data_IF_428087812972
#
_entry.id   IF_428087812972
#
_cell.length_a   1.000
_cell.length_b   1.000
_cell.length_c   1.000
_cell.angle_alpha   90.00
_cell.angle_beta   90.00
_cell.angle_gamma   90.00
#
_symmetry.space_group_name_H-M   'P 1'
#
loop_
_entity.id
_entity.type
_entity.pdbx_description
1 polymer ?
#
# COMPACT_ATOMS: atom_id res chain seq x y z
N UNK A 1 21.13 8.29 -2.25
CA UNK A 1 20.18 8.26 -2.73
C UNK A 1 19.27 9.34 -3.54
N UNK A 2 19.59 9.39 -5.11
CA UNK A 2 19.22 10.08 -6.19
C UNK A 2 17.47 10.76 -5.70
N UNK A 3 17.55 12.29 -6.07
CA UNK A 3 16.07 12.64 -5.64
C UNK A 3 15.02 12.52 -7.30
N UNK A 4 14.17 12.18 -7.39
CA UNK A 4 13.56 11.34 -8.08
C UNK A 4 12.81 12.67 -9.05
N UNK A 5 13.35 12.14 -10.54
CA UNK A 5 13.18 13.17 -11.30
C UNK A 5 12.14 14.20 -11.60
N UNK A 6 11.93 15.15 -12.01
CA UNK A 6 11.02 16.29 -12.04
C UNK A 6 9.57 15.65 -12.94
N UNK A 7 9.97 14.98 -13.76
CA UNK A 7 8.52 13.86 -14.76
C UNK A 7 7.86 13.78 -13.58
N UNK A 8 8.34 12.73 -12.60
CA UNK A 8 7.42 11.89 -11.58
C UNK A 8 6.62 13.17 -11.05
N UNK A 9 7.42 14.39 -10.51
CA UNK A 9 6.17 15.48 -9.72
C UNK A 9 5.41 15.89 -10.51
N UNK A 10 5.37 15.82 -11.70
CA UNK A 10 4.12 16.58 -12.75
C UNK A 10 3.25 15.85 -12.91
N UNK A 11 3.69 14.45 -13.19
CA UNK A 11 2.52 13.32 -13.12
C UNK A 11 1.91 13.44 -11.90
N UNK A 12 2.13 13.47 -10.81
CA UNK A 12 1.38 13.45 -9.39
C UNK A 12 0.71 14.57 -9.61
N UNK A 13 0.69 15.60 -9.99
CA UNK A 13 0.01 17.06 -9.83
C UNK A 13 -1.32 17.03 -10.59
N UNK A 14 -1.01 16.72 -12.04
CA UNK A 14 -1.99 16.52 -12.75
C UNK A 14 -2.75 15.05 -12.68
N UNK A 15 -2.51 14.35 -11.85
CA UNK A 15 -3.46 13.34 -11.67
C UNK A 15 -4.04 12.88 -9.96
N UNK A 16 -3.78 13.70 -9.01
CA UNK A 16 -4.38 14.12 -7.51
C UNK A 16 -6.30 14.21 -8.90
N UNK A 17 -6.77 12.92 -8.89
CA UNK A 17 -7.92 12.29 -8.96
C UNK A 17 -7.66 11.89 -7.49
N UNK A 18 -8.71 12.41 -6.83
CA UNK A 18 -8.67 12.36 -5.25
C UNK A 18 -8.59 10.25 -5.04
N UNK A 19 -7.49 9.52 -4.57
CA UNK A 19 -7.88 8.07 -4.43
C UNK A 19 -8.99 7.82 -3.95
N UNK A 20 -10.42 8.51 -3.18
CA UNK A 20 -11.05 8.64 -2.45
C UNK A 20 -12.38 7.66 -3.38
N UNK A 21 -12.26 7.46 -4.17
CA UNK A 21 -12.72 6.65 -4.88
C UNK A 21 -12.92 5.31 -5.13
N UNK A 22 -11.60 4.96 -4.52
CA UNK A 22 -11.49 3.38 -4.04
C UNK A 22 -10.89 2.88 -3.20
N UNK A 23 -11.10 3.37 -2.02
CA UNK A 23 -11.26 3.80 -0.51
C UNK A 23 -9.75 2.86 0.16
N UNK A 24 -8.54 3.60 -0.49
CA UNK A 24 -7.26 3.41 -0.24
C UNK A 24 -6.49 3.82 0.61
N UNK A 25 -6.63 3.24 1.90
CA UNK A 25 -5.52 4.16 3.03
C UNK A 25 -4.18 4.06 3.06
N UNK A 26 -3.83 5.69 2.72
CA UNK A 26 -2.39 5.57 2.21
C UNK A 26 -1.70 6.07 3.21
N UNK A 27 -0.06 5.99 3.88
CA UNK A 27 0.60 6.20 4.47
C UNK A 27 1.41 7.71 4.20
N UNK A 28 1.54 8.80 4.61
CA UNK A 28 2.55 9.66 4.25
C UNK A 28 3.07 10.21 5.40
N UNK A 29 4.70 10.54 4.81
CA UNK A 29 5.62 10.91 5.61
C UNK A 29 5.53 12.30 5.31
N UNK A 30 7.32 12.85 6.25
CA UNK A 30 7.23 14.60 6.79
C UNK A 30 7.60 14.96 4.92
N UNK A 31 7.97 14.07 3.86
CA UNK A 31 8.33 14.48 2.64
C UNK A 31 7.09 13.83 1.53
N UNK A 32 6.21 14.42 1.53
CA UNK A 32 4.99 14.59 0.61
C UNK A 32 4.43 13.25 -0.03
N UNK A 33 5.87 12.11 -0.13
CA UNK A 33 5.63 11.29 -0.44
C UNK A 33 4.76 9.58 -0.24
N UNK A 34 3.98 9.24 -0.80
CA UNK A 34 3.38 7.84 -0.03
C UNK A 34 4.52 6.80 -0.29
N UNK A 35 4.74 6.28 1.12
CA UNK A 35 5.64 5.28 1.42
C UNK A 35 5.33 3.46 1.41
N UNK A 36 3.90 3.46 1.57
CA UNK A 36 3.52 2.26 2.06
C UNK A 36 1.95 2.39 1.27
N UNK A 37 1.24 1.73 1.01
CA UNK A 37 0.18 1.45 0.66
C UNK A 37 -0.70 0.48 2.12
N UNK A 38 -1.78 1.08 2.67
CA UNK A 38 -2.65 -0.24 3.51
C UNK A 38 -4.43 -0.44 2.91
N UNK A 39 -4.46 -1.92 3.19
CA UNK A 39 -5.97 -2.14 2.96
C UNK A 39 -6.39 -2.89 4.03
N UNK A 40 -7.74 -2.63 4.25
CA UNK A 40 -8.52 -3.20 5.03
C UNK A 40 -9.02 -4.03 4.83
N UNK A 41 -9.35 -5.36 5.25
CA UNK A 41 -10.36 -6.17 5.09
C UNK A 41 -10.65 -6.71 6.46
N UNK A 42 -11.98 -7.62 6.28
CA UNK A 42 -12.69 -8.29 7.34
C UNK A 42 -11.93 -9.46 7.58
N UNK A 43 -11.77 -10.48 6.47
CA UNK A 43 -11.11 -11.80 6.73
C UNK A 43 -10.25 -12.10 5.41
N UNK A 44 -10.86 -11.89 4.04
CA UNK A 44 -10.47 -12.20 2.45
C UNK A 44 -8.85 -11.78 3.57
N UNK A 45 -7.89 -12.99 2.70
CA UNK A 45 -6.76 -13.60 2.81
C UNK A 45 -5.88 -13.41 1.75
N UNK A 46 -6.95 -12.97 0.51
CA UNK A 46 -6.45 -12.90 -0.67
C UNK A 46 -5.82 -11.13 -0.97
N UNK A 47 -4.80 -10.94 -1.44
CA UNK A 47 -4.91 -9.46 -1.43
C UNK A 47 -6.24 -9.07 -2.59
N UNK A 48 -6.53 -7.50 -2.14
CA UNK A 48 -7.15 -6.97 -3.08
C UNK A 48 -6.42 -6.50 -4.46
N UNK A 49 -7.50 -6.63 -5.63
CA UNK A 49 -7.05 -6.54 -6.72
C UNK A 49 -6.82 -5.03 -6.83
N UNK A 50 -7.57 -4.29 -6.52
CA UNK A 50 -7.09 -2.49 -5.99
C UNK A 50 -6.20 -2.24 -5.60
N UNK A 51 -5.34 -3.19 -4.53
CA UNK A 51 -3.85 -2.92 -3.38
C UNK A 51 -2.92 -3.40 -4.37
N UNK A 52 -3.24 -5.09 -5.41
CA UNK A 52 -1.86 -5.20 -6.38
C UNK A 52 -1.83 -4.09 -7.19
N UNK A 53 -2.86 -3.71 -8.15
CA UNK A 53 -3.05 -2.73 -9.21
C UNK A 53 -2.13 -1.22 -8.96
N UNK A 54 -2.33 -1.03 -7.92
CA UNK A 54 -1.76 0.64 -7.23
C UNK A 54 -0.42 0.61 -6.77
N UNK A 55 0.28 -0.84 -6.21
CA UNK A 55 1.74 -1.38 -5.70
C UNK A 55 2.17 -1.30 -6.70
N UNK A 56 1.54 -1.83 -8.00
CA UNK A 56 2.74 -1.87 -9.39
C UNK A 56 2.82 -0.79 -10.07
N UNK A 57 1.76 0.10 -10.00
CA UNK A 57 1.41 1.45 -10.61
C UNK A 57 2.63 2.52 -9.66
N UNK A 58 2.68 2.58 -8.49
CA UNK A 58 3.32 3.37 -7.87
C UNK A 58 4.66 3.08 -7.16
N UNK A 59 4.84 1.51 -7.37
CA UNK A 59 6.15 0.73 -7.37
C UNK A 59 6.93 0.89 -5.98
N UNK A 60 5.46 0.78 -4.43
CA UNK A 60 6.05 0.91 -3.53
C UNK A 60 5.44 0.13 -2.63
N UNK A 61 6.04 -0.18 -1.14
CA UNK A 61 5.54 -1.23 -0.42
C UNK A 61 4.11 -1.13 -0.68
N UNK A 62 3.62 -2.84 -0.09
CA UNK A 62 1.67 -2.79 0.38
C UNK A 62 1.52 -3.94 1.37
N UNK A 63 0.83 -3.16 2.17
CA UNK A 63 -0.13 -4.51 2.96
C UNK A 63 -1.32 -4.33 3.68
N UNK A 64 -2.18 -6.05 3.01
CA UNK A 64 -3.43 -5.89 3.42
C UNK A 64 -3.54 -6.42 5.24
N UNK A 65 -4.27 -5.37 5.88
CA UNK A 65 -4.30 -6.08 7.48
C UNK A 65 -5.92 -7.01 6.98
N UNK A 66 -5.71 -7.76 8.28
CA UNK A 66 -7.23 -8.81 8.04
C UNK A 66 -7.73 -8.82 9.70
N UNK A 67 -8.94 -8.73 9.73
CA UNK A 67 -9.41 -8.69 11.23
C UNK A 67 -9.94 -10.34 11.21
N UNK A 68 -8.79 -11.32 11.46
CA UNK A 68 -8.60 -12.74 11.13
C UNK A 68 -7.45 -13.17 12.24
N UNK A 69 -7.54 -13.78 12.84
CA UNK A 69 -6.04 -14.26 13.47
C UNK A 69 -5.35 -15.63 12.83
N UNK A 70 -3.93 -15.38 13.31
CA UNK A 70 -2.90 -16.84 12.52
C UNK A 70 -2.53 -16.15 11.26
N UNK A 71 -3.08 -15.28 10.54
CA UNK A 71 -2.56 -14.79 9.41
C UNK A 71 -1.79 -13.97 9.14
N UNK A 72 -0.27 -14.66 8.22
CA UNK A 72 0.72 -13.58 7.80
C UNK A 72 1.04 -14.89 6.31
N UNK A 73 0.87 -13.93 4.98
CA UNK A 73 1.26 -14.79 4.11
C UNK A 73 1.68 -13.85 3.33
N UNK A 74 2.51 -13.86 2.25
CA UNK A 74 3.34 -13.11 1.29
C UNK A 74 2.80 -13.36 -0.08
N UNK A 75 2.25 -12.51 -1.01
CA UNK A 75 1.82 -12.44 -2.23
C UNK A 75 3.32 -11.78 -3.12
N UNK A 76 3.45 -12.41 -4.07
CA UNK A 76 3.99 -11.97 -5.35
C UNK A 76 3.21 -10.87 -6.22
N UNK A 77 3.43 -9.23 -6.32
CA UNK A 77 3.21 -8.43 -7.49
C UNK A 77 3.93 -7.94 -8.23
N UNK A 78 4.34 -8.79 -9.58
CA UNK A 78 6.15 -8.36 -9.93
C UNK A 78 7.26 -8.37 -8.89
N UNK A 79 7.86 -6.84 -9.23
CA UNK A 79 9.07 -6.85 -8.36
C UNK A 79 8.86 -6.56 -7.00
N UNK A 80 7.54 -6.50 -6.23
CA UNK A 80 7.32 -6.59 -5.07
C UNK A 80 6.33 -7.37 -3.98
N UNK A 81 6.37 -7.72 -3.51
CA UNK A 81 5.47 -8.25 -2.74
C UNK A 81 4.70 -7.77 -1.40
N UNK A 82 3.59 -8.31 -1.72
CA UNK A 82 1.87 -7.66 -0.33
C UNK A 82 2.07 -8.31 0.65
N UNK A 83 2.24 -8.29 1.56
CA UNK A 83 2.22 -8.79 3.08
C UNK A 83 0.51 -8.92 3.55
N UNK A 84 -0.22 -9.62 3.68
CA UNK A 84 -1.43 -10.09 4.29
C UNK A 84 -1.04 -10.68 6.02
N UNK A 85 -1.80 -10.12 6.39
CA UNK A 85 -1.24 -10.26 7.76
C UNK A 85 -2.41 -9.83 8.99
N UNK A 86 -2.51 -10.46 10.10
CA UNK A 86 -3.27 -9.76 11.22
C UNK A 86 -3.38 -8.49 11.59
N UNK A 87 -4.32 -7.84 11.60
CA UNK A 87 -4.13 -6.55 11.80
C UNK A 87 -3.53 -6.20 12.93
N UNK A 88 -3.79 -6.56 14.57
CA UNK A 88 -3.02 -6.01 15.65
C UNK A 88 -1.92 -6.06 15.66
N UNK A 89 -1.49 -7.62 14.93
CA UNK A 89 0.00 -8.17 15.31
C UNK A 89 1.26 -7.11 14.20
N UNK A 90 0.72 -6.72 13.12
CA UNK A 90 1.23 -5.72 12.60
C UNK A 90 1.12 -4.30 13.19
N UNK A 91 0.25 -3.91 13.62
CA UNK A 91 -0.23 -2.31 14.02
C UNK A 91 0.80 -2.71 15.52
N UNK A 92 0.82 -3.33 15.85
CA UNK A 92 1.87 -3.38 17.81
C UNK A 92 3.53 -3.59 17.08
N UNK A 93 3.60 -3.64 16.02
CA UNK A 93 4.76 -3.87 15.57
C UNK A 93 5.42 -2.23 15.02
N UNK A 94 4.52 -0.99 14.90
CA UNK A 94 4.90 0.04 14.16
C UNK A 94 6.17 1.09 15.65
N UNK A 95 6.97 1.53 15.10
CA UNK A 95 7.73 2.49 15.92
C UNK A 95 6.92 3.71 16.74
#
# INVERSE_FOLDING_TARGET
>A
MGKPSPKIFSAYSEKVKTFSEYDLDLLKTRFSFPILLIEIKLSDETPAASLMAFQNFLNIPAVQLVKKEGVKKIYKNGKNDVLVVTAHRWLSALP
#
